data_IF_209581830360
#
_entry.id   IF_209581830360
#
_cell.length_a   1.000
_cell.length_b   1.000
_cell.length_c   1.000
_cell.angle_alpha   90.00
_cell.angle_beta   90.00
_cell.angle_gamma   90.00
#
_symmetry.space_group_name_H-M   'P 1'
#
loop_
_entity.id
_entity.type
_entity.pdbx_description
1 polymer ?
#
# COMPACT_ATOMS: atom_id res chain seq x y z
N UNK A 1 7.09 -25.26 8.28
CA UNK A 1 6.36 -25.03 6.75
C UNK A 1 5.32 -24.19 7.24
N UNK A 2 4.54 -23.06 6.98
CA UNK A 2 3.02 -22.48 7.32
C UNK A 2 2.57 -23.09 6.19
N UNK A 3 0.78 -23.36 6.79
CA UNK A 3 0.11 -23.41 6.48
C UNK A 3 -0.57 -22.17 6.02
N UNK A 4 -1.46 -22.16 4.58
CA UNK A 4 -1.66 -20.48 4.67
C UNK A 4 -3.36 -20.90 3.55
N UNK A 5 -3.94 -19.79 4.04
CA UNK A 5 -5.26 -20.00 3.54
C UNK A 5 -5.66 -18.17 2.77
N UNK A 6 -5.76 -18.09 1.34
CA UNK A 6 -5.78 -17.23 0.80
C UNK A 6 -7.09 -16.90 0.32
N UNK A 7 -7.52 -15.25 0.62
CA UNK A 7 -8.63 -14.61 0.43
C UNK A 7 -9.01 -13.77 -0.33
N UNK A 8 -9.54 -13.81 -1.12
CA UNK A 8 -9.47 -12.79 -2.66
C UNK A 8 -8.31 -13.39 -3.13
N UNK A 9 -8.73 -13.60 -4.77
CA UNK A 9 -7.98 -14.31 -5.80
C UNK A 9 -7.97 -13.06 -7.35
N UNK A 10 -8.12 -12.25 -6.91
CA UNK A 10 -8.06 -11.13 -7.38
C UNK A 10 -6.40 -10.65 -8.28
N UNK A 11 -6.71 -9.65 -9.11
CA UNK A 11 -4.93 -8.96 -9.42
C UNK A 11 -3.83 -9.35 -8.88
N UNK A 12 -3.66 -8.78 -7.79
CA UNK A 12 -2.43 -8.53 -6.75
C UNK A 12 -2.32 -10.30 -6.23
N UNK A 13 -3.34 -10.79 -5.95
CA UNK A 13 -3.25 -12.60 -5.97
C UNK A 13 -2.46 -12.94 -7.26
N UNK A 14 -3.17 -12.55 -7.95
CA UNK A 14 -2.41 -13.40 -9.33
C UNK A 14 -0.73 -13.00 -9.64
N UNK A 15 -0.77 -11.82 -9.52
CA UNK A 15 0.18 -11.08 -10.21
C UNK A 15 1.77 -10.41 -9.20
N UNK A 16 1.59 -11.43 -7.54
CA UNK A 16 2.00 -10.40 -7.07
C UNK A 16 2.55 -11.86 -5.64
N UNK A 17 1.49 -12.41 -4.88
CA UNK A 17 1.71 -13.00 -4.09
C UNK A 17 1.82 -14.40 -4.27
N UNK A 18 0.65 -14.85 -5.08
CA UNK A 18 0.79 -16.47 -5.74
C UNK A 18 2.56 -16.52 -6.76
N UNK A 19 2.79 -15.65 -7.37
CA UNK A 19 4.37 -15.69 -7.50
C UNK A 19 5.27 -15.88 -6.40
N UNK A 20 5.32 -15.27 -5.57
CA UNK A 20 6.38 -15.03 -4.75
C UNK A 20 6.49 -16.29 -3.75
N UNK A 21 4.84 -16.39 -3.44
CA UNK A 21 4.68 -17.22 -2.43
C UNK A 21 4.90 -18.93 -3.15
N UNK A 22 4.93 -19.17 -4.45
CA UNK A 22 5.17 -20.06 -4.88
C UNK A 22 6.44 -20.70 -4.87
N UNK A 23 7.45 -19.67 -4.92
CA UNK A 23 8.98 -19.43 -4.40
C UNK A 23 9.99 -19.87 -3.02
N UNK A 24 8.51 -19.97 -1.97
CA UNK A 24 8.69 -20.26 -1.16
C UNK A 24 8.73 -22.06 -0.62
N UNK A 25 9.86 -22.38 -0.49
CA UNK A 25 9.84 -23.60 0.20
C UNK A 25 8.92 -24.37 0.81
N UNK A 26 9.00 -23.64 2.02
CA UNK A 26 8.26 -24.29 3.80
C UNK A 26 6.54 -23.61 3.66
N UNK A 27 5.94 -23.25 2.76
CA UNK A 27 4.84 -22.61 2.26
C UNK A 27 3.68 -23.75 2.21
N UNK A 28 2.16 -23.96 2.00
CA UNK A 28 1.68 -25.48 1.78
C UNK A 28 0.58 -24.24 1.57
N UNK A 29 -0.40 -24.08 0.79
CA UNK A 29 -1.67 -23.07 0.38
C UNK A 29 -2.63 -23.92 0.71
N UNK A 30 -3.29 -24.47 1.35
CA UNK A 30 -4.23 -24.94 1.44
C UNK A 30 -5.54 -24.44 0.82
N UNK A 31 -5.62 -23.42 1.08
CA UNK A 31 -7.33 -23.37 0.68
C UNK A 31 -6.88 -21.48 -0.02
N UNK A 32 -7.82 -21.57 -1.40
CA UNK A 32 -7.72 -20.77 -1.82
C UNK A 32 -9.30 -20.07 -1.97
N UNK A 33 -9.47 -18.94 -1.63
CA UNK A 33 -11.47 -18.28 -1.17
C UNK A 33 -11.62 -16.67 -2.39
N UNK A 34 -12.54 -17.09 -3.16
CA UNK A 34 -13.09 -15.93 -3.65
C UNK A 34 -14.70 -16.00 -3.87
N UNK A 35 -15.77 -15.15 -3.79
CA UNK A 35 -16.89 -15.19 -3.87
C UNK A 35 -17.44 -15.51 -5.47
N UNK A 36 -16.11 -15.38 -6.40
CA UNK A 36 -16.12 -15.85 -7.82
C UNK A 36 -15.58 -16.92 -8.19
N UNK A 37 -16.03 -18.50 -7.78
CA UNK A 37 -15.12 -19.65 -7.60
C UNK A 37 -13.95 -19.62 -9.10
N UNK A 38 -13.92 -19.26 -10.19
CA UNK A 38 -13.51 -19.26 -11.33
C UNK A 38 -12.18 -18.83 -11.44
N UNK A 39 -11.75 -17.16 -10.70
CA UNK A 39 -10.65 -16.94 -10.19
C UNK A 39 -10.01 -17.64 -9.43
N UNK A 40 -10.11 -18.42 -8.63
CA UNK A 40 -9.70 -19.34 -7.64
C UNK A 40 -9.41 -20.29 -8.57
N UNK A 41 -10.29 -21.03 -9.15
CA UNK A 41 -9.59 -22.01 -10.38
C UNK A 41 -8.37 -21.76 -11.61
N UNK A 42 -8.59 -20.53 -11.51
CA UNK A 42 -7.72 -20.02 -12.87
C UNK A 42 -6.50 -19.59 -12.22
N UNK A 43 -6.40 -19.54 -10.65
CA UNK A 43 -4.89 -19.71 -10.04
C UNK A 43 -4.70 -20.93 -9.78
N UNK A 44 -5.88 -22.04 -9.73
CA UNK A 44 -4.47 -23.32 -8.79
C UNK A 44 -4.77 -24.29 -10.47
N UNK A 45 -5.00 -23.58 -11.77
CA UNK A 45 -4.81 -24.49 -12.56
C UNK A 45 -3.06 -23.56 -13.14
N UNK A 46 -2.98 -22.95 -12.99
CA UNK A 46 -1.75 -21.53 -12.54
C UNK A 46 -0.43 -22.52 -11.56
N UNK A 47 -0.81 -22.79 -10.43
CA UNK A 47 -0.21 -22.79 -9.15
C UNK A 47 -0.84 -24.07 -8.82
N UNK A 48 -0.23 -25.31 -9.08
CA UNK A 48 -1.06 -26.31 -8.63
C UNK A 48 -0.48 -26.74 -6.86
N UNK A 49 -0.15 -25.89 -5.94
CA UNK A 49 0.28 -25.68 -4.68
C UNK A 49 -1.15 -25.65 -3.92
N UNK A 50 -2.21 -24.83 -4.54
CA UNK A 50 -3.35 -25.08 -4.35
C UNK A 50 -3.88 -26.13 -3.82
N UNK A 51 -4.58 -26.74 -2.48
CA UNK A 51 -5.06 -27.85 -2.46
C UNK A 51 -6.63 -28.22 -2.77
N UNK A 52 -7.12 -26.81 -2.33
CA UNK A 52 -8.68 -26.44 -1.81
C UNK A 52 -9.49 -25.36 -2.08
N UNK A 53 -10.21 -25.22 -3.27
CA UNK A 53 -11.32 -24.03 -3.61
C UNK A 53 -12.42 -23.81 -2.94
N UNK A 54 -12.49 -22.36 -2.20
CA UNK A 54 -14.08 -22.24 -1.41
C UNK A 54 -14.42 -21.00 -1.56
N UNK A 55 -15.50 -20.64 -1.20
CA UNK A 55 -16.40 -19.18 -1.49
C UNK A 55 -16.51 -18.82 -0.33
N UNK A 56 -16.77 -19.28 0.96
CA UNK A 56 -16.67 -18.95 2.58
C UNK A 56 -15.54 -19.27 3.10
N UNK A 57 -14.99 -17.89 3.13
CA UNK A 57 -13.41 -18.10 4.40
C UNK A 57 -13.84 -18.44 6.12
N UNK A 58 -14.99 -18.67 6.39
CA UNK A 58 -14.95 -18.73 7.10
C UNK A 58 -14.56 -20.52 7.39
N UNK A 59 -14.99 -21.32 6.64
CA UNK A 59 -14.30 -22.86 6.33
C UNK A 59 -12.79 -22.86 6.62
N UNK A 60 -11.88 -21.85 6.04
CA UNK A 60 -10.74 -21.57 6.07
C UNK A 60 -9.92 -21.38 7.67
N UNK A 61 -11.10 -20.56 7.96
CA UNK A 61 -11.06 -19.99 9.89
C UNK A 61 -11.03 -20.92 10.86
N UNK A 62 -12.13 -21.75 10.33
CA UNK A 62 -12.23 -23.13 11.42
C UNK A 62 -11.80 -24.19 11.03
N UNK A 63 -10.76 -24.12 10.19
CA UNK A 63 -9.60 -25.04 9.95
C UNK A 63 -8.53 -24.83 11.01
N UNK A 64 -7.95 -25.85 12.34
CA UNK A 64 -7.21 -25.43 12.91
C UNK A 64 -5.60 -25.95 12.28
N UNK A 65 -5.42 -26.37 11.02
CA UNK A 65 -4.14 -26.73 10.30
C UNK A 65 -3.65 -25.51 9.82
N UNK A 66 -4.70 -24.40 9.83
CA UNK A 66 -4.10 -22.99 9.29
C UNK A 66 -3.61 -21.93 9.97
N UNK A 67 -2.42 -21.73 9.83
CA UNK A 67 -1.42 -21.05 10.62
C UNK A 67 -1.76 -19.52 10.22
N UNK A 68 -2.16 -18.83 8.87
CA UNK A 68 -2.27 -17.66 8.56
C UNK A 68 -3.00 -17.25 7.51
N UNK A 69 -3.49 -16.02 7.51
CA UNK A 69 -4.72 -15.89 6.50
C UNK A 69 -3.96 -14.68 5.59
N UNK A 70 -4.02 -14.43 4.38
CA UNK A 70 -3.69 -13.35 3.48
C UNK A 70 -5.12 -12.76 3.44
N UNK A 71 -4.83 -11.83 3.55
CA UNK A 71 -6.41 -11.05 3.24
C UNK A 71 -5.85 -10.37 1.62
N UNK A 72 -6.64 -10.49 0.58
CA UNK A 72 -6.08 -9.90 -0.66
C UNK A 72 -7.42 -9.64 -1.10
N UNK A 73 -7.83 -9.14 -0.22
CA UNK A 73 -9.81 -8.69 -1.01
C UNK A 73 -9.59 -7.35 -1.16
N UNK A 74 -10.74 -6.71 -2.08
CA UNK A 74 -11.08 -5.12 -2.08
C UNK A 74 -11.13 -4.53 -0.62
N UNK A 75 -10.55 -3.66 -0.85
CA UNK A 75 -10.71 -2.45 0.54
C UNK A 75 -11.77 -2.79 1.71
N UNK A 76 -12.76 -2.66 1.40
CA UNK A 76 -14.02 -1.85 2.22
C UNK A 76 -14.14 -3.60 3.27
N UNK A 77 -13.31 -4.54 2.17
CA UNK A 77 -13.40 -6.10 3.46
C UNK A 77 -12.51 -6.71 4.45
N UNK A 78 -11.33 -5.63 4.19
CA UNK A 78 -10.15 -6.07 4.98
C UNK A 78 -9.96 -6.24 6.30
N UNK A 79 -11.27 -5.10 7.11
CA UNK A 79 -11.43 -5.21 8.19
C UNK A 79 -12.40 -6.32 8.80
N UNK A 80 -13.19 -6.63 8.27
CA UNK A 80 -14.13 -7.31 8.58
C UNK A 80 -13.58 -9.19 8.76
N UNK A 81 -12.62 -9.43 7.24
CA UNK A 81 -11.61 -10.35 7.16
C UNK A 81 -10.97 -10.35 8.18
N UNK A 82 -10.10 -9.36 8.31
CA UNK A 82 -8.78 -9.54 9.32
C UNK A 82 -9.19 -9.73 10.87
N UNK A 83 -10.74 -9.29 11.24
CA UNK A 83 -11.37 -9.50 12.73
C UNK A 83 -11.55 -10.64 12.86
N UNK A 84 -12.33 -11.14 12.05
CA UNK A 84 -12.61 -12.87 12.18
C UNK A 84 -11.25 -13.54 11.58
N UNK A 85 -10.24 -13.44 11.19
CA UNK A 85 -9.42 -14.14 11.45
C UNK A 85 -8.64 -14.26 12.88
N UNK A 86 -8.06 -12.96 13.40
CA UNK A 86 -7.84 -12.41 14.35
C UNK A 86 -8.03 -13.30 15.49
N UNK A 87 -9.52 -13.27 15.59
CA UNK A 87 -10.83 -13.73 16.59
C UNK A 87 -10.73 -15.14 16.55
N UNK A 88 -10.59 -15.72 15.50
CA UNK A 88 -10.55 -16.87 14.98
C UNK A 88 -8.81 -17.81 15.38
N UNK A 89 -7.95 -16.70 16.05
CA UNK A 89 -6.38 -16.82 16.23
C UNK A 89 -5.53 -17.20 15.37
N UNK A 90 -5.94 -16.60 14.19
CA UNK A 90 -4.85 -17.05 13.00
C UNK A 90 -3.90 -15.65 12.90
N UNK A 91 -2.74 -15.79 12.32
CA UNK A 91 -1.65 -14.57 12.15
C UNK A 91 -2.16 -14.17 10.41
N UNK A 92 -2.14 -12.78 10.07
CA UNK A 92 -2.67 -12.00 9.46
C UNK A 92 -1.66 -11.14 8.55
N UNK A 93 -1.53 -11.14 6.94
CA UNK A 93 -1.25 -11.29 6.34
C UNK A 93 -2.45 -9.74 5.49
N UNK A 94 -2.57 -8.36 5.54
CA UNK A 94 -3.50 -7.59 5.05
C UNK A 94 -2.71 -6.87 4.00
N UNK A 95 -3.55 -6.71 2.54
CA UNK A 95 -3.01 -5.43 1.71
C UNK A 95 -3.63 -4.42 2.10
N UNK A 96 -2.42 -3.64 1.17
CA UNK A 96 -2.60 -2.26 1.47
C UNK A 96 -3.66 -1.92 0.99
N UNK A 97 -4.75 -0.66 1.39
CA UNK A 97 -4.57 -0.07 2.52
C UNK A 97 -5.17 -0.94 3.89
N UNK A 98 -4.85 -0.26 4.74
CA UNK A 98 -4.73 -1.00 6.36
C UNK A 98 -6.70 -1.21 5.83
N UNK A 99 -7.52 0.15 6.00
CA UNK A 99 -8.63 -0.54 6.02
C UNK A 99 -9.27 0.88 5.40
N UNK A 100 -10.13 1.42 4.95
CA UNK A 100 -10.84 3.02 4.32
C UNK A 100 -10.79 3.70 5.58
N UNK A 101 -10.30 3.54 6.83
CA UNK A 101 -10.36 4.96 7.68
C UNK A 101 -9.11 4.39 8.46
N UNK A 102 -9.12 5.52 9.57
CA UNK A 102 -7.79 5.29 10.61
C UNK A 102 -8.70 4.82 11.81
N UNK A 103 -9.99 4.82 12.40
CA UNK A 103 -10.29 4.06 13.39
C UNK A 103 -10.65 2.71 13.12
N UNK A 104 -10.88 2.26 11.84
CA UNK A 104 -10.70 0.78 12.29
C UNK A 104 -9.32 -0.07 11.82
N UNK A 105 -8.27 1.28 11.45
CA UNK A 105 -6.71 0.53 11.38
C UNK A 105 -6.18 -0.07 12.66
N UNK A 106 -7.12 1.27 13.66
CA UNK A 106 -6.88 1.44 14.98
C UNK A 106 -7.04 -0.29 15.79
N UNK A 107 -8.39 -0.31 15.38
CA UNK A 107 -9.29 -1.60 15.87
C UNK A 107 -8.71 -2.93 15.75
N UNK A 108 -8.16 -3.13 14.34
CA UNK A 108 -7.51 -3.77 14.00
C UNK A 108 -6.03 -4.32 14.61
N UNK A 109 -5.16 -2.96 14.92
CA UNK A 109 -4.13 -2.95 15.86
C UNK A 109 -4.26 -3.95 16.54
N UNK A 110 -5.29 -3.31 18.07
CA UNK A 110 -5.75 -3.62 19.27
C UNK A 110 -6.10 -5.24 18.99
N UNK A 111 -6.95 -5.47 18.30
CA UNK A 111 -7.30 -7.30 17.77
C UNK A 111 -6.34 -7.92 18.14
N UNK A 112 -5.59 -7.59 16.96
CA UNK A 112 -4.22 -8.32 16.60
C UNK A 112 -2.86 -8.33 17.94
N UNK A 113 -3.31 -7.40 19.16
CA UNK A 113 -2.45 -7.24 19.96
C UNK A 113 -2.90 -7.98 21.25
N UNK A 114 -3.96 -8.03 21.37
CA UNK A 114 -4.96 -8.56 21.76
C UNK A 114 -5.23 -10.39 21.61
N UNK A 115 -5.05 -10.80 20.38
CA UNK A 115 -5.08 -12.14 20.04
C UNK A 115 -3.51 -12.97 19.74
N UNK A 116 -2.51 -11.97 20.00
CA UNK A 116 -1.00 -12.36 20.32
C UNK A 116 -1.44 -12.83 18.62
N UNK A 117 -1.00 -12.50 17.88
CA UNK A 117 -1.08 -12.64 16.77
C UNK A 117 -0.33 -11.38 15.41
N UNK A 118 0.58 -11.63 14.82
CA UNK A 118 1.36 -10.79 13.68
C UNK A 118 -0.47 -10.54 13.00
N UNK A 119 0.33 -8.82 12.51
CA UNK A 119 -0.95 -8.52 11.89
C UNK A 119 0.06 -7.32 11.29
N UNK A 120 0.20 -8.07 9.81
CA UNK A 120 1.04 -7.46 8.79
C UNK A 120 0.27 -6.80 7.71
N UNK A 121 0.38 -5.40 7.44
CA UNK A 121 0.50 -4.81 6.04
C UNK A 121 1.23 -4.72 4.39
N UNK A 122 0.34 -4.75 3.68
CA UNK A 122 1.16 -5.52 2.35
C UNK A 122 1.60 -3.98 1.59
N UNK A 123 2.52 -3.23 2.54
CA UNK A 123 3.20 -2.22 1.90
C UNK A 123 4.93 -2.74 1.18
N UNK A 124 4.57 -3.37 0.49
CA UNK A 124 5.79 -3.99 -0.50
C UNK A 124 7.26 -2.85 -0.79
N UNK A 125 6.71 -1.73 -1.06
CA UNK A 125 7.77 -0.82 -1.08
C UNK A 125 8.68 -0.82 -0.31
N UNK A 126 8.50 -0.88 1.10
CA UNK A 126 9.60 -0.76 2.33
C UNK A 126 10.63 -2.09 1.46
N UNK A 127 10.04 -2.86 1.31
CA UNK A 127 11.54 -4.17 0.84
C UNK A 127 12.07 -3.62 -0.77
N UNK A 128 11.87 -2.64 -1.68
CA UNK A 128 12.41 -2.19 -2.50
C UNK A 128 13.55 -1.89 -2.30
N UNK A 129 15.30 -2.26 -2.83
CA UNK A 129 16.56 -1.97 -2.50
C UNK A 129 16.72 -0.85 -2.54
N UNK A 130 16.24 0.35 -3.20
CA UNK A 130 16.68 1.52 -3.19
C UNK A 130 16.12 2.36 -2.06
N UNK A 131 14.54 1.79 -1.09
CA UNK A 131 13.69 2.47 -0.65
C UNK A 131 14.87 2.07 1.25
N UNK A 132 15.57 0.69 1.21
CA UNK A 132 16.19 0.20 1.68
C UNK A 132 17.66 0.67 2.05
N UNK A 133 18.26 1.27 1.46
CA UNK A 133 19.47 2.21 0.69
C UNK A 133 19.24 3.47 1.40
N UNK A 134 18.26 4.35 1.32
CA UNK A 134 17.77 5.41 1.79
C UNK A 134 17.15 5.59 2.78
N UNK A 135 16.80 4.67 3.29
CA UNK A 135 16.69 4.49 5.04
C UNK A 135 17.78 4.43 5.49
N UNK A 136 19.07 3.68 4.96
CA UNK A 136 20.30 3.14 5.83
C UNK A 136 21.12 3.95 5.63
N UNK A 137 21.03 5.68 4.35
CA UNK A 137 21.73 6.11 4.32
C UNK A 137 21.29 7.94 5.36
N UNK A 138 20.11 7.41 5.59
CA UNK A 138 19.39 8.61 6.47
C UNK A 138 19.87 8.45 7.68
N UNK A 139 20.19 6.87 8.87
CA UNK A 139 20.36 6.44 9.50
C UNK A 139 21.64 6.45 10.11
N UNK A 140 22.63 6.54 8.76
CA UNK A 140 23.91 6.95 9.06
C UNK A 140 24.31 8.54 9.01
N UNK A 141 23.37 9.11 8.67
CA UNK A 141 23.72 10.72 8.33
C UNK A 141 24.25 11.30 7.44
N UNK A 142 23.75 10.66 5.74
CA UNK A 142 24.68 11.18 5.29
C UNK A 142 23.99 12.06 4.83
N UNK A 143 22.13 12.44 5.01
CA UNK A 143 21.34 13.60 4.41
C UNK A 143 21.40 14.83 4.84
N UNK A 144 22.40 14.27 6.39
CA UNK A 144 22.17 15.47 7.44
C UNK A 144 20.76 15.45 8.47
N UNK A 145 20.89 16.82 8.28
CA UNK A 145 19.22 17.50 8.63
C UNK A 145 18.00 17.03 7.75
N UNK A 146 17.21 16.07 7.24
CA UNK A 146 16.22 16.53 6.40
C UNK A 146 15.10 17.17 6.97
N UNK A 147 15.04 18.26 6.12
CA UNK A 147 14.23 19.52 6.20
C UNK A 147 12.60 19.64 5.27
N UNK A 148 13.28 18.66 4.25
CA UNK A 148 12.28 19.19 3.38
C UNK A 148 12.36 18.03 2.07
N UNK A 149 10.87 17.31 1.88
CA UNK A 149 10.12 16.72 1.05
C UNK A 149 9.46 17.20 -0.09
N UNK A 150 9.57 16.92 -1.48
CA UNK A 150 9.03 16.68 -2.31
C UNK A 150 8.65 15.97 -2.84
N UNK A 151 6.96 15.74 -3.38
CA UNK A 151 6.60 14.52 -3.57
C UNK A 151 5.49 14.45 -4.69
N UNK A 152 6.40 13.99 -6.04
CA UNK A 152 5.54 14.06 -7.32
C UNK A 152 4.66 12.79 -7.54
N UNK A 153 3.53 12.50 -7.37
CA UNK A 153 2.96 10.74 -8.04
C UNK A 153 1.52 11.65 -9.29
N UNK A 154 1.92 11.94 -9.86
CA UNK A 154 0.73 12.21 -11.25
C UNK A 154 1.55 12.00 -12.61
N UNK A 155 -0.17 11.16 -12.80
CA UNK A 155 -0.18 10.50 -14.13
C UNK A 155 -1.16 11.33 -15.33
N UNK A 156 -1.27 11.59 -16.32
CA UNK A 156 -1.93 11.81 -17.61
C UNK A 156 -2.90 11.66 -17.62
N UNK A 157 -3.49 9.52 -17.44
CA UNK A 157 -4.86 8.83 -17.57
C UNK A 157 -3.93 7.87 -16.88
N UNK A 158 -4.79 7.78 -16.13
CA UNK A 158 -4.10 6.88 -15.25
C UNK A 158 -5.85 6.40 -14.49
N UNK A 159 -6.68 6.74 -13.97
CA UNK A 159 -7.67 6.22 -13.16
C UNK A 159 -8.27 4.75 -13.28
N UNK A 160 -8.30 3.93 -12.54
CA UNK A 160 -8.32 2.42 -12.21
C UNK A 160 -9.52 2.10 -12.30
N UNK A 161 -10.02 1.03 -13.45
CA UNK A 161 -11.17 0.37 -13.25
C UNK A 161 -12.41 1.60 -13.32
N UNK A 162 -12.46 2.35 -14.30
CA UNK A 162 -13.36 3.70 -13.89
C UNK A 162 -14.89 3.15 -13.79
N UNK A 163 -15.60 3.65 -12.57
CA UNK A 163 -17.38 3.04 -12.93
C UNK A 163 -16.87 1.87 -11.41
N UNK A 164 -15.58 1.33 -11.61
CA UNK A 164 -15.70 0.32 -10.73
C UNK A 164 -15.45 0.30 -9.10
N UNK A 165 -15.30 -1.02 -8.51
CA UNK A 165 -14.23 -0.75 -6.96
C UNK A 165 -13.61 0.45 -6.83
N UNK A 166 -12.83 0.62 -7.57
CA UNK A 166 -11.46 1.52 -7.32
C UNK A 166 -12.23 2.97 -7.14
N UNK A 167 -13.41 3.23 -7.82
CA UNK A 167 -13.98 4.50 -8.12
C UNK A 167 -15.30 4.77 -7.03
N UNK A 168 -15.42 3.61 -6.40
CA UNK A 168 -16.81 3.90 -6.19
C UNK A 168 -16.34 3.75 -4.26
N UNK A 169 -16.29 4.86 -3.80
CA UNK A 169 -15.88 5.48 -2.74
C UNK A 169 -16.19 4.60 -1.04
N UNK A 170 -17.67 4.32 -0.96
CA UNK A 170 -18.03 2.92 -0.27
C UNK A 170 -16.98 1.78 0.14
N UNK A 171 -16.58 1.31 -1.67
CA UNK A 171 -16.24 0.17 -1.57
C UNK A 171 -13.99 0.20 -1.15
N UNK A 172 -13.84 1.77 -1.75
CA UNK A 172 -12.32 1.92 -1.93
C UNK A 172 -11.73 2.47 -0.50
N UNK A 173 -12.60 3.12 -0.03
CA UNK A 173 -13.20 4.70 1.01
C UNK A 173 -12.01 6.02 0.60
N UNK A 174 -12.10 5.84 -0.92
CA UNK A 174 -11.36 6.97 -1.49
C UNK A 174 -10.69 6.67 -2.79
N UNK A 175 -10.41 8.14 -3.79
CA UNK A 175 -8.87 7.73 -4.55
C UNK A 175 -8.21 7.78 -4.81
N UNK A 176 -7.13 8.67 -5.35
CA UNK A 176 -5.90 8.59 -5.91
C UNK A 176 -5.01 8.84 -4.35
N UNK A 177 -5.69 9.31 -3.36
CA UNK A 177 -5.17 9.61 -2.17
C UNK A 177 -4.70 8.33 -1.06
N UNK A 178 -5.80 7.72 -0.91
CA UNK A 178 -5.62 6.23 -0.44
C UNK A 178 -5.05 5.05 -1.16
N UNK A 179 -5.22 5.17 -2.62
CA UNK A 179 -4.85 4.18 -3.67
C UNK A 179 -3.09 4.53 -4.13
N UNK A 180 -2.51 5.09 -4.10
CA UNK A 180 -1.33 5.78 -4.75
C UNK A 180 -0.72 6.61 -3.52
N UNK A 181 -1.25 7.14 -2.92
CA UNK A 181 -0.80 7.98 -1.88
C UNK A 181 -0.08 7.22 -0.97
N UNK A 182 -0.78 6.14 -0.06
CA UNK A 182 -0.74 5.47 0.95
C UNK A 182 1.08 4.74 0.39
N UNK A 183 1.36 4.90 -0.75
CA UNK A 183 2.82 4.03 -1.20
C UNK A 183 3.96 5.21 -0.77
N UNK A 184 3.18 6.40 -1.67
CA UNK A 184 4.75 7.69 -1.63
C UNK A 184 4.29 8.09 -0.08
N UNK A 185 3.63 8.05 1.09
CA UNK A 185 3.55 8.85 2.15
C UNK A 185 4.40 7.61 2.96
N UNK A 186 3.92 6.41 2.64
CA UNK A 186 4.41 5.27 3.60
C UNK A 186 6.18 5.02 3.46
N UNK A 187 6.37 5.67 2.31
CA UNK A 187 7.86 5.78 2.31
C UNK A 187 8.62 6.54 2.56
N UNK A 188 7.71 7.93 2.88
CA UNK A 188 8.48 8.85 2.91
C UNK A 188 8.75 9.36 4.68
N UNK A 189 7.40 8.92 5.83
CA UNK A 189 7.83 8.18 6.51
C UNK A 189 8.97 7.29 7.04
N UNK A 190 8.58 5.94 6.38
CA UNK A 190 9.83 4.81 6.77
C UNK A 190 11.10 5.31 6.51
N UNK A 191 11.31 6.12 6.05
CA UNK A 191 12.56 6.77 5.11
C UNK A 191 13.13 7.78 6.39
N UNK A 192 12.19 8.72 6.73
CA UNK A 192 11.99 9.65 8.16
C UNK A 192 12.65 8.94 9.43
N UNK A 193 11.69 7.69 9.71
CA UNK A 193 12.09 6.61 11.17
C UNK A 193 11.44 7.76 11.79
N UNK A 194 10.20 7.32 12.54
CA UNK A 194 9.49 7.55 13.52
C UNK A 194 9.14 9.46 13.43
N UNK A 195 8.70 9.63 12.30
CA UNK A 195 8.09 11.24 12.11
C UNK A 195 6.61 10.70 12.30
N UNK A 196 6.49 12.48 13.28
CA UNK A 196 5.12 12.56 13.80
C UNK A 196 4.73 13.85 13.24
N UNK A 197 3.09 13.59 12.83
CA UNK A 197 2.67 14.45 12.09
C UNK A 197 2.65 16.02 12.94
N UNK A 198 2.40 17.11 12.47
CA UNK A 198 1.83 18.12 13.78
C UNK A 198 0.28 18.86 12.68
N UNK A 199 1.13 18.87 12.03
CA UNK A 199 -0.44 19.60 11.37
C UNK A 199 -0.16 19.73 9.37
N UNK A 200 -1.25 19.28 8.57
CA UNK A 200 -1.47 19.39 7.54
C UNK A 200 -2.54 20.15 7.00
N UNK A 201 -2.53 20.18 5.54
CA UNK A 201 -3.82 20.78 4.82
C UNK A 201 -3.68 19.89 3.23
N UNK A 202 -4.57 19.56 2.60
CA UNK A 202 -5.01 19.15 1.85
C UNK A 202 -6.30 19.68 1.18
N UNK A 203 -6.07 19.79 -1.09
CA UNK A 203 -7.39 19.83 -1.48
C UNK A 203 -7.27 18.56 -1.85
N UNK A 204 -8.40 17.79 -2.44
CA UNK A 204 -9.03 16.78 -2.79
C UNK A 204 -10.16 17.51 -4.09
N UNK A 205 -9.39 16.82 -5.31
CA UNK A 205 -10.45 17.23 -6.36
C UNK A 205 -10.86 16.30 -7.42
N UNK A 206 -11.98 15.78 -7.65
CA UNK A 206 -12.62 15.12 -9.05
C UNK A 206 -13.36 15.75 -10.17
N UNK A 207 -12.19 15.74 -11.02
CA UNK A 207 -12.34 16.97 -11.98
C UNK A 207 -12.17 16.34 -13.35
N UNK A 208 -11.79 15.06 -13.76
CA UNK A 208 -10.80 14.21 -14.45
C UNK A 208 -11.97 13.60 -15.17
N UNK A 209 -13.02 12.81 -14.65
CA UNK A 209 -14.20 11.82 -14.97
C UNK A 209 -15.23 11.75 -14.50
N UNK A 210 -15.75 13.39 -14.41
CA UNK A 210 -17.33 13.69 -13.83
C UNK A 210 -18.41 12.87 -15.15
N UNK A 211 -18.13 12.81 -16.19
CA UNK A 211 -18.69 12.49 -17.70
C UNK A 211 -17.78 11.43 -17.65
N UNK A 212 -17.98 10.07 -16.96
CA UNK A 212 -16.94 8.67 -17.42
C UNK A 212 -17.30 8.28 -18.97
N UNK A 213 -18.20 8.19 -19.71
CA UNK A 213 -18.90 8.39 -21.26
C UNK A 213 -17.61 9.23 -22.02
N UNK A 214 -17.61 10.24 -21.62
CA UNK A 214 -16.58 11.05 -22.09
C UNK A 214 -14.94 11.85 -21.68
N UNK A 215 -15.12 10.37 -20.92
CA UNK A 215 -13.33 10.52 -20.49
C UNK A 215 -11.94 9.63 -21.40
N UNK A 216 -11.69 10.52 -21.94
CA UNK A 216 -10.39 9.96 -23.27
C UNK A 216 -9.12 8.90 -22.27
N UNK A 217 -8.88 7.95 -22.66
CA UNK A 217 -7.71 7.23 -21.94
C UNK A 217 -7.10 6.37 -23.30
N UNK A 218 -5.95 5.99 -22.95
CA UNK A 218 -5.18 4.93 -23.89
C UNK A 218 -5.00 3.94 -23.56
N UNK A 219 -5.20 3.24 -22.43
CA UNK A 219 -5.30 2.17 -21.59
C UNK A 219 -5.60 2.56 -20.26
N UNK A 220 -6.28 1.78 -19.49
CA UNK A 220 -6.83 1.56 -18.01
C UNK A 220 -6.30 0.18 -17.50
N UNK A 221 -5.44 0.94 -16.35
CA UNK A 221 -5.11 -0.45 -15.26
C UNK A 221 -6.69 -0.76 -14.18
N UNK A 222 -6.87 -1.95 -14.58
CA UNK A 222 -7.89 -2.82 -14.13
C UNK A 222 -9.17 -2.62 -15.07
N UNK A 223 -8.81 -2.48 -16.50
CA UNK A 223 -9.81 -2.17 -17.24
C UNK A 223 -10.75 -3.56 -17.23
N UNK A 224 -10.76 -4.58 -17.11
CA UNK A 224 -11.84 -6.00 -16.52
C UNK A 224 -12.62 -5.56 -15.12
N UNK A 225 -12.22 -4.75 -14.20
CA UNK A 225 -13.11 -4.40 -13.17
C UNK A 225 -13.93 -2.94 -13.32
N UNK A 226 -13.91 -2.07 -14.82
CA UNK A 226 -14.29 -1.18 -15.22
C UNK A 226 -15.78 -1.25 -15.40
N UNK A 227 -17.01 -0.17 -15.06
CA UNK A 227 -18.39 0.04 -15.54
C UNK A 227 -18.72 1.19 -15.29
N UNK A 228 -18.37 1.71 -17.29
CA UNK A 228 -18.52 3.04 -17.27
C UNK A 228 -20.41 3.25 -17.81
N UNK A 229 -20.41 2.45 -17.99
CA UNK A 229 -21.91 2.68 -18.13
C UNK A 229 -22.84 2.95 -17.07
N UNK A 230 -22.79 1.98 -16.16
CA UNK A 230 -23.72 1.82 -14.73
C UNK A 230 -22.93 2.38 -13.07
N UNK A 231 -21.72 2.20 -13.00
CA UNK A 231 -21.10 2.22 -12.40
C UNK A 231 -20.81 3.75 -11.84
N UNK A 232 -20.57 4.04 -10.63
CA UNK A 232 -20.03 4.94 -10.02
C UNK A 232 -18.49 5.98 -9.98
N UNK A 233 -18.42 7.13 -9.93
CA UNK A 233 -16.97 7.60 -9.91
C UNK A 233 -16.93 8.86 -8.71
N UNK A 234 -17.55 8.36 -7.68
CA UNK A 234 -17.51 9.52 -6.44
C UNK A 234 -16.29 9.66 -5.38
N UNK A 235 -15.07 9.13 -6.18
CA UNK A 235 -13.62 9.70 -5.37
C UNK A 235 -12.63 10.82 -6.06
N UNK A 236 -11.51 10.96 -5.26
CA UNK A 236 -10.80 11.81 -5.61
C UNK A 236 -9.94 11.21 -6.89
N UNK A 237 -9.56 12.17 -7.75
CA UNK A 237 -8.95 11.95 -8.97
C UNK A 237 -6.97 12.66 -9.11
N UNK A 238 -7.54 14.01 -7.56
CA UNK A 238 -6.43 14.66 -8.24
C UNK A 238 -6.16 15.47 -6.28
N UNK A 239 -5.35 15.54 -5.45
CA UNK A 239 -5.04 15.90 -4.54
C UNK A 239 -3.52 17.00 -4.52
N UNK A 240 -3.40 17.68 -3.75
CA UNK A 240 -1.97 18.50 -3.39
C UNK A 240 -2.54 18.76 -2.28
N UNK A 241 -0.90 19.59 -1.62
CA UNK A 241 -1.23 20.02 -0.06
C UNK A 241 0.28 20.21 0.27
N UNK A 242 -0.18 19.98 2.13
CA UNK A 242 1.55 20.52 2.98
C UNK A 242 1.01 19.67 3.96
N UNK A 243 2.35 19.10 4.59
CA UNK A 243 2.36 18.18 6.03
C UNK A 243 3.59 19.01 6.65
N UNK A 244 3.06 18.91 7.51
CA UNK A 244 5.07 19.60 8.78
C UNK A 244 4.47 18.21 9.66
N UNK A 245 5.72 17.56 9.77
CA UNK A 245 6.17 16.85 11.04
C UNK A 245 7.15 17.26 11.75
N UNK A 246 7.51 16.74 12.81
CA UNK A 246 7.96 16.89 14.17
C UNK A 246 10.12 16.88 13.53
N UNK A 247 10.10 16.43 12.00
CA UNK A 247 11.29 16.00 11.07
C UNK A 247 11.71 17.04 10.14
N UNK A 248 10.79 16.82 9.13
CA UNK A 248 10.79 17.56 7.72
C UNK A 248 9.23 18.19 7.65
N UNK A 249 8.89 19.08 7.08
CA UNK A 249 7.82 19.45 5.87
C UNK A 249 7.77 18.65 4.63
N UNK A 250 6.60 18.59 4.07
CA UNK A 250 6.39 17.41 2.52
C UNK A 250 5.30 18.08 1.94
N UNK A 251 5.75 18.78 0.88
CA UNK A 251 5.02 19.37 -0.24
C UNK A 251 4.57 18.12 -1.20
N UNK A 252 3.21 18.05 -1.68
CA UNK A 252 2.94 16.62 -2.81
C UNK A 252 1.85 17.18 -3.54
N UNK A 253 1.85 16.38 -4.47
CA UNK A 253 1.03 16.25 -5.64
C UNK A 253 0.68 15.00 -6.30
N UNK A 254 -0.38 14.97 -6.19
CA UNK A 254 -0.98 13.06 -6.30
C UNK A 254 -2.36 13.41 -7.86
N UNK A 255 -2.14 12.69 -8.57
CA UNK A 255 -3.06 12.73 -9.53
C UNK A 255 -3.40 10.94 -10.40
N UNK A 256 -4.53 10.46 -10.48
CA UNK A 256 -4.50 9.87 -11.08
C UNK A 256 -5.18 9.93 -12.81
N UNK A 257 -5.23 11.20 -12.70
CA UNK A 257 -5.17 11.90 -14.01
C UNK A 257 -5.38 13.51 -14.53
N UNK A 258 -4.52 13.87 -15.17
CA UNK A 258 -4.47 15.39 -14.86
C UNK A 258 -3.82 15.80 -16.62
N UNK A 259 -4.37 16.83 -16.84
CA UNK A 259 -3.93 17.22 -18.21
C UNK A 259 -2.28 18.04 -18.08
N UNK A 260 -1.47 16.84 -18.36
CA UNK A 260 -0.06 17.09 -18.23
C UNK A 260 0.56 16.20 -19.12
N UNK A 261 2.04 16.79 -19.59
CA UNK A 261 2.57 16.25 -20.65
C UNK A 261 3.10 14.81 -20.46
N UNK A 262 3.80 14.67 -19.18
CA UNK A 262 4.38 13.78 -18.45
C UNK A 262 3.83 13.31 -17.12
N UNK A 263 3.96 12.00 -17.19
CA UNK A 263 3.90 11.32 -15.70
C UNK A 263 5.15 11.84 -14.84
N UNK A 264 4.40 12.11 -13.54
CA UNK A 264 5.73 12.39 -12.60
C UNK A 264 5.40 11.38 -11.26
N UNK A 265 6.57 10.39 -11.31
CA UNK A 265 6.41 10.02 -10.03
C UNK A 265 7.63 9.52 -9.26
N UNK A 266 7.83 10.86 -8.45
CA UNK A 266 9.24 10.90 -7.82
C UNK A 266 9.08 11.22 -6.56
N UNK A 267 10.05 11.27 -5.71
CA UNK A 267 10.07 11.99 -4.05
C UNK A 267 11.77 12.40 -4.05
N UNK A 268 11.54 13.67 -3.85
CA UNK A 268 13.02 14.54 -3.43
C UNK A 268 13.03 14.95 -1.67
N UNK A 269 14.27 14.03 -1.92
CA UNK A 269 14.42 14.22 -0.22
C UNK A 269 15.58 15.23 0.07
N UNK A 270 15.50 16.78 0.43
CA UNK A 270 16.19 17.52 0.66
C UNK A 270 17.19 17.54 2.50
N UNK A 271 18.11 17.53 2.37
CA UNK A 271 19.24 17.28 3.48
C UNK A 271 20.14 18.47 3.52
N UNK A 272 20.66 18.56 4.76
CA UNK A 272 22.05 19.66 4.72
C UNK A 272 22.58 19.47 4.31
N UNK A 273 23.22 18.14 4.00
CA UNK A 273 24.23 17.31 3.78
C UNK A 273 24.81 17.24 2.99
N UNK A 274 22.97 16.75 2.08
CA UNK A 274 22.63 15.72 0.82
C UNK A 274 21.82 15.35 0.75
N UNK A 275 21.52 15.24 -0.76
CA UNK A 275 19.96 15.48 -0.97
C UNK A 275 19.49 13.77 -1.69
N UNK A 276 18.51 13.49 -2.17
CA UNK A 276 18.28 12.40 -3.12
C UNK A 276 16.79 12.69 -4.08
N UNK A 277 16.53 12.02 -5.25
CA UNK A 277 15.60 11.94 -6.15
C UNK A 277 15.44 10.63 -6.07
N UNK A 278 14.73 9.84 -5.56
CA UNK A 278 13.99 8.79 -5.35
C UNK A 278 12.45 8.57 -6.69
N UNK A 279 13.09 7.77 -7.94
CA UNK A 279 12.07 7.45 -8.84
C UNK A 279 11.19 6.25 -8.63
N UNK A 280 10.16 6.66 -8.18
CA UNK A 280 8.87 5.53 -8.21
C UNK A 280 9.25 4.12 -8.43
N UNK A 281 9.84 3.11 -7.96
CA UNK A 281 9.40 1.66 -8.02
C UNK A 281 10.97 1.84 -9.25
N UNK A 282 11.77 2.22 -9.20
CA UNK A 282 13.43 2.26 -9.77
C UNK A 282 14.58 2.86 -8.54
N UNK A 283 15.34 3.33 -9.60
CA UNK A 283 16.31 4.10 -9.00
C UNK A 283 16.38 5.24 -8.16
N UNK A 284 17.67 5.67 -7.53
CA UNK A 284 17.02 6.76 -7.33
C UNK A 284 19.06 7.33 -7.41
N UNK A 285 18.54 9.04 -6.97
CA UNK A 285 20.45 9.22 -7.41
C UNK A 285 20.22 10.11 -5.95
N UNK A 286 21.52 10.08 -5.18
CA UNK A 286 21.97 11.01 -4.33
C UNK A 286 22.81 12.15 -4.63
N UNK A 287 22.83 13.27 -4.44
CA UNK A 287 23.32 14.51 -4.52
C UNK A 287 24.56 14.50 -3.29
N UNK A 288 25.69 14.47 -3.17
CA UNK A 288 26.38 14.88 -2.31
C UNK A 288 26.48 16.32 -1.90
N UNK A 289 26.72 16.49 -0.91
CA UNK A 289 26.38 18.35 -0.25
C UNK A 289 28.30 18.74 -0.65
N UNK A 290 28.96 17.59 0.09
CA UNK A 290 30.04 18.22 0.14
C UNK A 290 30.92 17.55 -0.67
N UNK A 291 31.08 17.30 -1.94
CA UNK A 291 31.86 17.00 -3.12
C UNK A 291 31.26 17.48 -4.22
N UNK A 292 29.91 17.88 -3.91
CA UNK A 292 28.88 18.61 -5.19
C UNK A 292 28.88 17.31 -6.19
N UNK A 293 29.54 16.11 -6.08
CA UNK A 293 28.61 15.09 -6.80
C UNK A 293 27.79 14.64 -6.44
N UNK A 294 26.76 13.99 -8.21
CA UNK A 294 25.91 13.04 -8.12
C UNK A 294 25.85 11.05 -8.09
N UNK A 295 25.97 11.12 -7.39
CA UNK A 295 25.85 9.31 -7.36
C UNK A 295 24.50 8.93 -7.36
N UNK A 296 24.27 7.91 -8.33
CA UNK A 296 23.72 6.98 -8.77
C UNK A 296 24.06 5.25 -8.78
N UNK A 297 23.61 4.91 -7.89
CA UNK A 297 24.61 3.57 -6.88
C UNK A 297 23.78 2.31 -8.13
N UNK A 298 24.62 1.64 -8.88
CA UNK A 298 24.37 0.50 -8.79
C UNK A 298 23.61 -0.87 -7.96
N UNK A 299 22.34 -1.54 -8.21
CA UNK A 299 22.26 -2.94 -7.20
C UNK A 299 21.18 -3.45 -8.05
N UNK A 300 21.19 -4.67 -7.60
CA UNK A 300 20.06 -5.81 -8.21
C UNK A 300 18.56 -5.16 -7.69
N UNK A 301 17.83 -5.52 -7.66
CA UNK A 301 16.31 -5.20 -7.62
C UNK A 301 15.59 -6.75 -7.09
N UNK A 302 15.98 -7.20 -6.11
CA UNK A 302 14.67 -8.79 -5.94
C UNK A 302 14.01 -8.59 -5.63
N UNK A 303 13.15 -9.36 -5.99
CA UNK A 303 10.93 -9.22 -5.98
C UNK A 303 10.55 -8.70 -4.32
N UNK A 304 10.02 -7.93 -3.91
CA UNK A 304 9.60 -6.90 -3.51
C UNK A 304 8.70 -7.62 -2.20
N UNK A 305 7.16 -8.36 -3.32
CA UNK A 305 6.68 -9.14 -2.88
C UNK A 305 7.29 -10.38 -1.64
N UNK A 306 7.75 -11.39 -2.95
CA UNK A 306 9.03 -12.48 -2.50
C UNK A 306 9.39 -11.84 -0.74
N UNK A 307 10.66 -11.29 -0.63
CA UNK A 307 11.10 -10.30 0.45
C UNK A 307 9.64 -10.05 1.61
N UNK A 308 8.80 -9.87 1.37
CA UNK A 308 7.76 -9.16 1.95
C UNK A 308 6.85 -10.02 2.73
N UNK A 309 6.42 -11.06 1.46
CA UNK A 309 6.30 -12.25 2.42
C UNK A 309 7.04 -13.90 3.03
N UNK A 310 8.26 -13.54 2.32
CA UNK A 310 9.40 -14.02 3.81
C UNK A 310 9.54 -13.94 5.27
N UNK A 311 9.47 -12.39 5.49
CA UNK A 311 9.63 -11.58 6.41
C UNK A 311 8.45 -11.32 7.40
N UNK A 312 7.25 -11.58 6.87
CA UNK A 312 5.79 -11.93 7.86
C UNK A 312 6.10 -13.33 7.94
N UNK A 313 6.48 -14.26 7.17
CA UNK A 313 6.45 -16.05 7.50
C UNK A 313 7.32 -15.66 9.16
N UNK A 314 8.51 -15.59 8.52
CA UNK A 314 9.62 -15.40 9.71
C UNK A 314 9.26 -14.94 11.02
N UNK A 315 8.29 -13.64 10.49
CA UNK A 315 7.78 -12.67 12.00
C UNK A 315 6.96 -13.91 12.37
N UNK A 316 6.25 -14.59 12.14
CA UNK A 316 5.22 -15.62 12.95
C UNK A 316 6.05 -16.92 13.63
N UNK A 317 7.18 -17.22 13.43
CA UNK A 317 8.40 -17.95 14.09
C UNK A 317 9.09 -17.51 15.09
N UNK A 318 9.77 -15.86 14.68
CA UNK A 318 10.54 -15.58 15.67
C UNK A 318 9.38 -14.96 16.94
N UNK A 319 8.17 -14.21 16.08
CA UNK A 319 7.16 -13.51 17.61
C UNK A 319 7.93 -12.18 17.15
N UNK A 320 8.65 -11.70 16.38
CA UNK A 320 9.31 -10.68 16.26
C UNK A 320 8.50 -9.47 15.05
N UNK A 321 8.24 -8.13 15.48
CA UNK A 321 7.42 -7.61 14.74
C UNK A 321 8.37 -7.06 13.77
N UNK A 322 8.03 -7.39 12.27
CA UNK A 322 9.44 -6.64 11.57
C UNK A 322 8.64 -5.26 10.45
N UNK A 323 9.28 -4.95 9.88
CA UNK A 323 9.15 -3.77 9.21
C UNK A 323 7.59 -3.26 8.88
N UNK A 324 6.65 -3.96 8.17
CA UNK A 324 5.37 -3.95 7.82
C UNK A 324 4.23 -4.68 8.92
N UNK A 325 4.55 -4.72 10.12
CA UNK A 325 4.14 -5.41 11.42
C UNK A 325 2.52 -3.63 11.41
N UNK A 326 1.48 -4.12 11.51
CA UNK A 326 0.44 -2.76 11.54
C UNK A 326 1.09 -1.41 12.44
N UNK A 327 1.59 -1.47 13.64
CA UNK A 327 2.14 -0.75 14.63
C UNK A 327 2.90 0.45 13.84
N UNK A 328 3.57 -0.19 12.68
CA UNK A 328 4.85 1.15 12.12
C UNK A 328 4.37 1.67 10.97
N UNK A 329 3.32 1.03 10.49
CA UNK A 329 1.93 1.67 9.40
C UNK A 329 0.60 2.49 10.03
N UNK A 330 0.05 2.37 11.58
CA UNK A 330 -0.43 3.21 11.92
C UNK A 330 -0.51 5.08 11.43
N UNK A 331 0.88 5.37 11.55
CA UNK A 331 0.63 6.72 11.12
C UNK A 331 0.67 6.95 9.97
N UNK A 332 0.82 5.90 8.62
CA UNK A 332 0.93 5.93 7.90
C UNK A 332 -0.79 6.32 7.32
N UNK A 333 -1.34 5.53 7.94
CA UNK A 333 -3.13 5.29 7.95
C UNK A 333 -3.79 6.75 8.40
N UNK A 334 -3.60 6.95 9.30
CA UNK A 334 -3.67 8.41 9.93
C UNK A 334 -3.61 9.48 9.14
N UNK A 335 -2.29 9.92 8.48
CA UNK A 335 -2.20 10.78 7.57
C UNK A 335 -3.21 11.44 6.34
N UNK A 336 -3.22 9.53 5.93
CA UNK A 336 -4.38 9.57 5.05
C UNK A 336 -5.91 10.10 5.31
N UNK A 337 -6.13 9.47 6.57
CA UNK A 337 -7.45 10.23 7.22
C UNK A 337 -7.03 11.64 7.83
N UNK A 338 -6.25 12.30 7.58
CA UNK A 338 -6.54 13.53 8.69
C UNK A 338 -6.12 14.46 7.26
N UNK A 339 -5.52 13.85 5.82
CA UNK A 339 -5.98 14.55 4.78
C UNK A 339 -7.11 14.38 3.95
N UNK A 340 -7.99 13.50 4.31
CA UNK A 340 -9.05 13.98 3.79
C UNK A 340 -10.19 14.77 4.42
N UNK A 341 -9.63 14.33 6.13
CA UNK A 341 -10.44 15.55 6.34
C UNK A 341 -10.13 16.68 6.36
N UNK A 342 -8.86 17.07 6.28
CA UNK A 342 -8.59 18.65 5.44
C UNK A 342 -9.08 19.45 4.36
N UNK A 343 -9.32 18.05 3.45
CA UNK A 343 -10.03 18.51 2.25
C UNK A 343 -11.40 18.50 2.25
N UNK A 344 -11.98 17.65 3.02
CA UNK A 344 -13.66 18.12 3.34
C UNK A 344 -13.71 19.40 3.90
N UNK A 345 -13.06 19.86 5.11
CA UNK A 345 -13.21 21.33 5.82
C UNK A 345 -12.22 22.19 4.90
N UNK A 346 -11.84 22.44 4.03
CA UNK A 346 -10.67 23.08 3.38
C UNK A 346 -10.13 24.23 4.69
N UNK A 347 -9.33 23.67 5.46
CA UNK A 347 -8.60 24.51 6.16
C UNK A 347 -7.23 22.90 6.89
N UNK A 348 -6.29 23.91 6.86
CA UNK A 348 -5.40 23.32 8.00
C UNK A 348 -5.99 22.30 9.38
N UNK A 349 -5.21 21.34 9.41
CA UNK A 349 -5.68 20.46 10.43
C UNK A 349 -4.21 20.39 11.46
N UNK A 350 -4.51 20.65 12.94
CA UNK A 350 -3.87 20.22 13.82
C UNK A 350 -4.53 18.59 14.08
N UNK A 351 -3.12 17.46 14.29
CA UNK A 351 -3.08 16.02 14.10
C UNK A 351 -2.64 15.23 15.68
#
# INVERSE_FOLDING_TARGET
MKTLAIIGCGRIAKNAHFPALSRIEDVRIKYACDLIPEKAEALKETYPIIENIITDYKVALADPEVDAVYVLTPNYAHYTVTMDALAAGKHVFCEKPITVNYPLSCEMAEAAAKAGKMLNIGVCNRYHKSVEMLEEMNREGKFGKLYHIYCSFRSFRSIPGLGGAFTTKSQSGGGVLIDWGIHFFDLILYILGNAKLKNLTCNAYSEMAKDMKEYKYTGMWAEDTADIENGTNDVDDFITGFIRTNKASISFNGAWAQNIAKNEMFIDFCGDKGGARLTYGGKFEFYDGSTLETVAPEYDIPDMYEREDRDFLASIDSGIKNRNHIDNILESAKLLDRLYASAEVEKELEV
#
